data_IF_045652707480
#
_entry.id   IF_045652707480
#
_cell.length_a   1.000
_cell.length_b   1.000
_cell.length_c   1.000
_cell.angle_alpha   90.00
_cell.angle_beta   90.00
_cell.angle_gamma   90.00
#
_symmetry.space_group_name_H-M   'P 1'
#
loop_
_entity.id
_entity.type
_entity.pdbx_description
1 polymer ?
#
# COMPACT_ATOMS: atom_id res chain seq x y z
N UNK A 1 -20.43 10.45 -21.07
CA UNK A 1 -21.43 11.29 -21.06
C UNK A 1 -21.59 12.59 -21.29
N UNK A 2 -22.71 13.30 -22.21
CA UNK A 2 -22.70 14.34 -23.15
C UNK A 2 -21.74 14.10 -24.25
N UNK A 3 -21.87 12.87 -24.84
CA UNK A 3 -21.22 12.60 -25.69
C UNK A 3 -19.31 12.44 -25.79
N UNK A 4 -18.81 12.58 -24.17
CA UNK A 4 -17.79 12.14 -23.59
C UNK A 4 -17.43 11.27 -22.98
N UNK A 5 -16.43 10.70 -23.56
CA UNK A 5 -16.10 8.85 -22.97
C UNK A 5 -14.85 9.29 -21.98
N UNK A 6 -15.51 8.45 -20.55
CA UNK A 6 -14.23 8.31 -19.33
C UNK A 6 -13.95 6.97 -19.16
N UNK A 7 -12.17 7.23 -18.85
CA UNK A 7 -12.19 5.98 -18.85
C UNK A 7 -11.94 5.66 -17.52
N UNK A 8 -12.32 4.54 -16.92
CA UNK A 8 -12.02 3.80 -15.01
C UNK A 8 -11.46 2.95 -15.31
N UNK A 9 -11.41 2.07 -16.36
CA UNK A 9 -10.19 0.76 -16.08
C UNK A 9 -9.19 0.98 -16.83
N UNK A 10 -8.43 0.90 -15.49
CA UNK A 10 -6.34 0.76 -15.41
C UNK A 10 -6.24 -0.82 -15.26
N UNK A 11 -5.49 -1.14 -16.69
CA UNK A 11 -4.51 -2.38 -16.45
C UNK A 11 -3.50 -2.57 -14.99
N UNK A 12 -3.54 -1.31 -14.60
CA UNK A 12 -2.08 -1.49 -13.52
C UNK A 12 -2.81 -1.51 -12.07
N UNK A 13 -3.99 -1.01 -12.00
CA UNK A 13 -4.97 -1.15 -10.90
C UNK A 13 -5.63 -1.68 -10.72
N UNK A 14 -6.21 -2.55 -11.45
CA UNK A 14 -7.85 -3.75 -11.81
C UNK A 14 -6.99 -4.57 -12.70
N UNK A 15 -7.54 -5.76 -11.50
CA UNK A 15 -7.50 -6.91 -12.21
C UNK A 15 -8.99 -7.14 -12.85
N UNK A 16 -9.09 -8.31 -13.90
CA UNK A 16 -9.90 -8.55 -14.57
C UNK A 16 -10.72 -10.00 -13.25
N UNK A 17 -11.44 -10.05 -12.96
CA UNK A 17 -12.33 -11.23 -12.66
C UNK A 17 -12.77 -12.13 -13.62
N UNK A 18 -12.07 -13.02 -14.37
CA UNK A 18 -12.52 -13.96 -14.87
C UNK A 18 -12.96 -13.76 -16.65
N UNK A 19 -12.59 -13.89 -17.57
CA UNK A 19 -13.19 -13.76 -18.66
C UNK A 19 -14.80 -14.54 -19.15
N UNK A 20 -15.66 -13.86 -19.36
CA UNK A 20 -17.22 -14.47 -19.52
C UNK A 20 -16.53 -15.21 -20.51
N UNK A 21 -17.39 -17.02 -20.00
CA UNK A 21 -17.03 -17.99 -21.16
C UNK A 21 -17.19 -17.67 -22.78
N UNK A 22 -16.24 -17.98 -23.61
CA UNK A 22 -16.49 -18.06 -24.88
C UNK A 22 -17.77 -18.48 -24.93
N UNK A 23 -18.60 -16.95 -26.20
CA UNK A 23 -20.09 -17.48 -26.61
C UNK A 23 -19.75 -18.66 -27.49
N UNK A 24 -18.68 -19.38 -27.97
CA UNK A 24 -18.44 -20.54 -28.63
C UNK A 24 -19.21 -21.59 -28.17
N UNK A 25 -19.43 -22.04 -26.64
CA UNK A 25 -19.74 -22.54 -26.06
C UNK A 25 -21.32 -23.16 -26.34
N UNK A 26 -22.42 -22.73 -26.78
CA UNK A 26 -23.24 -22.18 -27.22
C UNK A 26 -24.20 -22.86 -28.30
N UNK A 27 -23.82 -23.96 -28.08
CA UNK A 27 -24.49 -25.09 -29.59
C UNK A 27 -25.85 -24.70 -29.29
N UNK A 28 -26.67 -23.83 -30.51
CA UNK A 28 -28.02 -23.07 -30.78
C UNK A 28 -28.88 -24.52 -30.62
N UNK A 29 -29.41 -24.86 -29.89
CA UNK A 29 -30.30 -26.11 -29.82
C UNK A 29 -31.27 -25.29 -29.10
N UNK A 30 -32.08 -24.82 -30.09
CA UNK A 30 -33.42 -24.52 -30.16
C UNK A 30 -33.34 -22.80 -29.83
N UNK A 31 -34.63 -22.20 -30.47
CA UNK A 31 -35.35 -21.16 -30.68
C UNK A 31 -35.07 -20.79 -29.13
N UNK A 32 -34.18 -20.31 -28.57
CA UNK A 32 -34.56 -19.22 -26.98
C UNK A 32 -33.20 -17.99 -27.14
N UNK A 33 -33.82 -17.17 -26.63
CA UNK A 33 -33.51 -15.75 -25.75
C UNK A 33 -31.21 -15.77 -25.80
N UNK A 34 -31.30 -15.13 -27.13
CA UNK A 34 -30.12 -15.05 -26.62
C UNK A 34 -30.10 -14.45 -25.43
N UNK A 35 -28.77 -15.20 -24.66
CA UNK A 35 -27.99 -14.89 -23.36
C UNK A 35 -27.48 -13.53 -23.84
N UNK A 36 -27.98 -12.08 -23.67
CA UNK A 36 -26.85 -10.93 -24.07
C UNK A 36 -25.81 -11.41 -23.25
N UNK A 37 -24.67 -11.25 -24.42
CA UNK A 37 -23.45 -11.16 -24.23
C UNK A 37 -23.26 -10.01 -23.26
N UNK A 38 -22.30 -10.31 -22.54
CA UNK A 38 -22.37 -8.52 -21.73
C UNK A 38 -21.50 -7.11 -22.13
N UNK A 39 -22.18 -6.56 -22.18
CA UNK A 39 -21.61 -5.36 -22.58
C UNK A 39 -20.02 -5.01 -22.73
N UNK A 40 -19.47 -4.75 -23.64
CA UNK A 40 -18.11 -5.14 -23.77
C UNK A 40 -17.52 -3.83 -23.33
N UNK A 41 -17.87 -2.37 -23.09
CA UNK A 41 -17.28 -1.45 -22.31
C UNK A 41 -17.46 -1.85 -20.60
N UNK A 42 -17.82 -2.73 -20.16
CA UNK A 42 -18.02 -3.27 -19.13
C UNK A 42 -16.38 -4.57 -19.07
N UNK A 43 -15.46 -4.09 -17.98
CA UNK A 43 -14.82 -5.25 -17.40
C UNK A 43 -15.26 -5.80 -16.25
N UNK A 44 -15.50 -7.01 -15.71
CA UNK A 44 -15.67 -7.79 -14.34
C UNK A 44 -14.34 -7.75 -13.95
N UNK A 45 -13.90 -7.48 -12.75
CA UNK A 45 -12.31 -6.99 -12.01
C UNK A 45 -12.77 -7.43 -10.83
N UNK A 46 -11.28 -7.68 -10.30
CA UNK A 46 -11.13 -8.05 -8.35
C UNK A 46 -12.14 -6.70 -7.65
N UNK A 47 -12.30 -6.66 -6.58
CA UNK A 47 -12.59 -5.30 -5.70
C UNK A 47 -11.45 -4.60 -5.67
N UNK A 48 -11.55 -3.37 -6.27
CA UNK A 48 -9.97 -2.53 -6.80
C UNK A 48 -9.31 -1.79 -5.09
N UNK A 49 -8.22 -1.85 -5.35
CA UNK A 49 -7.36 -1.55 -4.28
C UNK A 49 -6.29 -0.55 -4.60
N UNK A 50 -6.07 0.50 -4.34
CA UNK A 50 -5.54 2.02 -4.89
C UNK A 50 -4.46 2.55 -3.86
N UNK A 51 -3.27 2.29 -3.88
CA UNK A 51 -2.58 3.04 -2.89
C UNK A 51 -1.37 4.07 -3.62
N UNK A 52 -1.44 5.09 -3.07
CA UNK A 52 -0.63 5.90 -3.33
C UNK A 52 0.00 6.93 -2.02
N UNK A 53 0.88 7.46 -2.21
CA UNK A 53 1.92 7.62 -1.02
C UNK A 53 2.18 9.33 -1.45
N UNK A 54 3.71 9.71 -0.92
CA UNK A 54 3.94 11.14 -1.30
C UNK A 54 4.39 11.88 -2.15
N UNK A 55 4.31 10.86 -3.62
CA UNK A 55 4.30 11.30 -5.00
C UNK A 55 2.78 11.42 -5.40
N UNK A 56 1.99 11.35 -4.67
CA UNK A 56 0.54 12.42 -5.54
C UNK A 56 0.49 13.35 -5.52
N UNK A 57 -0.37 14.25 -6.48
CA UNK A 57 -0.67 15.65 -6.33
C UNK A 57 -2.05 15.71 -6.36
N UNK A 58 -2.69 16.43 -6.06
CA UNK A 58 -4.56 16.71 -5.91
C UNK A 58 -4.87 16.71 -7.32
N UNK A 59 -4.37 16.67 -8.08
CA UNK A 59 -4.75 16.69 -9.84
C UNK A 59 -5.04 15.07 -10.35
N UNK A 60 -4.88 14.22 -9.62
CA UNK A 60 -5.26 13.01 -9.69
C UNK A 60 -6.81 12.08 -9.15
N UNK A 61 -7.04 13.59 -7.89
CA UNK A 61 -8.69 13.33 -7.65
C UNK A 61 -9.59 14.00 -8.53
N UNK A 62 -9.10 14.80 -9.49
CA UNK A 62 -10.02 15.07 -10.53
C UNK A 62 -10.02 14.45 -11.97
N UNK A 63 -10.98 14.81 -12.54
CA UNK A 63 -10.97 14.31 -14.34
C UNK A 63 -9.78 14.82 -15.07
N UNK A 64 -9.13 14.09 -15.70
CA UNK A 64 -8.36 14.29 -16.90
C UNK A 64 -8.35 14.16 -17.93
N UNK A 65 -8.68 15.41 -18.89
CA UNK A 65 -8.53 15.06 -20.30
C UNK A 65 -7.71 14.65 -20.98
N UNK A 66 -7.56 14.37 -22.24
CA UNK A 66 -6.50 13.97 -22.68
C UNK A 66 -6.56 14.78 -24.31
N UNK A 67 -6.34 15.86 -24.60
CA UNK A 67 -6.90 16.09 -26.13
C UNK A 67 -6.52 15.55 -27.22
N UNK A 68 -5.60 14.69 -27.33
CA UNK A 68 -4.94 13.88 -28.55
C UNK A 68 -6.34 12.84 -28.68
N UNK A 69 -6.72 11.83 -27.40
CA UNK A 69 -7.25 11.09 -27.90
C UNK A 69 -8.89 11.42 -26.99
N UNK A 70 -9.25 12.19 -26.94
CA UNK A 70 -10.54 12.97 -26.59
C UNK A 70 -11.29 12.49 -25.69
N UNK A 71 -10.40 11.67 -24.21
CA UNK A 71 -11.06 10.94 -23.57
C UNK A 71 -10.29 11.57 -22.46
N UNK A 72 -11.38 11.46 -21.12
CA UNK A 72 -11.23 11.19 -19.67
C UNK A 72 -10.95 10.21 -18.95
N UNK A 73 -9.53 10.53 -18.55
CA UNK A 73 -9.09 9.85 -17.42
C UNK A 73 -9.71 9.85 -16.11
N UNK A 74 -10.42 8.92 -15.69
CA UNK A 74 -11.21 8.76 -13.98
C UNK A 74 -10.23 9.42 -13.14
N UNK A 75 -10.63 10.08 -12.04
CA UNK A 75 -9.57 9.92 -10.82
C UNK A 75 -9.27 8.68 -9.99
N UNK A 76 -8.29 8.74 -8.68
CA UNK A 76 -8.16 7.64 -8.19
C UNK A 76 -9.71 6.77 -6.99
N UNK A 77 -9.75 7.79 -7.18
CA UNK A 77 -11.19 7.56 -5.98
C UNK A 77 -11.71 6.77 -6.42
N UNK A 78 -12.60 7.30 -7.69
CA UNK A 78 -13.52 6.54 -8.74
C UNK A 78 -12.95 4.95 -9.31
N UNK A 79 -11.70 5.19 -9.59
CA UNK A 79 -11.09 4.03 -9.83
C UNK A 79 -10.56 2.93 -9.16
N UNK A 80 -10.98 3.39 -7.77
CA UNK A 80 -10.77 2.27 -6.33
C UNK A 80 -12.63 2.48 -5.75
N UNK A 81 -13.52 2.88 -6.94
CA UNK A 81 -14.65 2.68 -6.59
C UNK A 81 -15.30 1.29 -6.06
N UNK A 82 -16.38 1.32 -5.20
CA UNK A 82 -16.56 -0.41 -4.71
C UNK A 82 -15.29 -0.92 -3.84
N UNK A 83 -14.08 -0.27 -3.87
CA UNK A 83 -13.00 -0.86 -3.10
C UNK A 83 -12.24 -0.27 -1.99
N UNK A 84 -11.17 -0.12 -2.09
CA UNK A 84 -10.57 0.62 -1.23
C UNK A 84 -9.63 1.95 -1.98
N UNK A 85 -9.23 2.85 -1.37
CA UNK A 85 -8.30 4.03 -1.53
C UNK A 85 -7.58 4.35 -0.79
N UNK A 86 -6.62 3.70 -0.16
CA UNK A 86 -5.14 4.02 0.69
C UNK A 86 -4.07 4.82 0.16
N UNK A 87 -4.17 6.53 0.99
CA UNK A 87 -3.40 7.49 1.09
C UNK A 87 -2.41 7.64 2.34
N UNK A 88 -1.04 6.75 1.39
CA UNK A 88 0.02 6.49 2.79
C UNK A 88 0.70 7.62 2.83
N UNK A 89 1.67 7.77 3.88
CA UNK A 89 2.68 9.22 4.23
C UNK A 89 1.95 10.37 4.26
N UNK A 90 0.70 10.46 4.45
CA UNK A 90 -0.09 11.53 4.43
C UNK A 90 0.51 12.80 5.38
N UNK A 91 0.15 13.70 5.12
CA UNK A 91 1.21 14.89 5.27
C UNK A 91 2.37 15.21 4.78
N UNK A 92 3.00 14.00 4.11
CA UNK A 92 4.66 14.12 3.56
C UNK A 92 4.62 14.71 1.81
N UNK A 93 3.21 14.89 1.46
CA UNK A 93 2.96 15.18 0.03
C UNK A 93 3.55 16.81 -0.64
N UNK A 94 3.69 17.04 -0.94
CA UNK A 94 3.59 18.43 -2.10
C UNK A 94 3.13 19.67 -2.04
N UNK A 95 1.40 19.18 -1.45
CA UNK A 95 0.41 20.21 -1.18
C UNK A 95 0.05 19.74 0.38
N UNK A 96 -0.61 20.46 0.74
CA UNK A 96 -1.06 20.90 2.29
C UNK A 96 -1.79 19.52 2.90
N UNK A 97 -1.94 18.65 3.44
CA UNK A 97 -2.99 18.19 4.13
C UNK A 97 -4.60 18.90 4.40
N UNK A 98 -4.59 20.27 4.65
CA UNK A 98 -5.82 20.89 4.91
C UNK A 98 -6.50 20.63 3.14
N UNK A 99 -5.46 20.87 1.87
CA UNK A 99 -5.81 21.08 0.64
C UNK A 99 -6.43 20.08 -0.02
N UNK A 100 -6.06 18.82 0.61
CA UNK A 100 -6.33 17.29 0.71
C UNK A 100 -7.90 17.06 0.85
N UNK A 101 -7.79 17.46 2.44
CA UNK A 101 -9.53 17.26 3.62
C UNK A 101 -10.52 18.31 2.88
N UNK A 102 -10.19 19.23 2.21
CA UNK A 102 -11.03 20.82 1.50
C UNK A 102 -11.99 19.77 0.40
N UNK A 103 -10.53 19.31 -1.00
CA UNK A 103 -11.29 18.49 -2.15
C UNK A 103 -11.83 17.39 -1.75
N UNK A 104 -11.98 16.53 -0.01
CA UNK A 104 -12.62 15.04 -0.25
C UNK A 104 -13.78 15.31 0.97
N UNK A 105 -14.06 16.78 1.57
CA UNK A 105 -15.04 16.94 2.55
C UNK A 105 -16.54 16.69 1.94
N UNK A 106 -16.77 17.16 0.67
CA UNK A 106 -18.00 16.87 -0.10
C UNK A 106 -18.10 16.05 -0.15
N UNK A 107 -17.33 14.78 -1.14
CA UNK A 107 -17.51 13.64 -1.11
C UNK A 107 -17.53 12.54 0.10
N UNK A 108 -16.71 13.00 0.85
CA UNK A 108 -17.05 12.19 2.24
C UNK A 108 -18.28 12.35 2.74
N UNK A 109 -18.72 13.85 3.08
CA UNK A 109 -20.23 13.76 3.94
C UNK A 109 -20.99 13.56 3.07
N UNK A 110 -21.07 13.89 1.63
CA UNK A 110 -22.54 13.37 1.33
C UNK A 110 -22.80 12.30 -0.06
N UNK A 111 -21.46 11.47 0.44
CA UNK A 111 -21.25 10.19 -0.24
C UNK A 111 -21.27 10.46 -1.74
N UNK A 112 -20.79 11.53 -2.64
CA UNK A 112 -21.47 11.83 -3.64
C UNK A 112 -20.00 13.03 -4.19
N UNK A 113 -19.71 13.14 -5.35
CA UNK A 113 -18.36 13.84 -5.86
C UNK A 113 -18.84 14.39 -7.29
N UNK A 114 -18.85 15.79 -7.39
CA UNK A 114 -18.99 16.61 -8.64
C UNK A 114 -17.93 16.64 -9.65
N UNK A 115 -18.62 16.29 -10.99
CA UNK A 115 -17.55 16.30 -11.91
C UNK A 115 -17.82 17.45 -13.01
N UNK A 116 -17.16 18.03 -13.76
CA UNK A 116 -17.48 18.91 -14.94
C UNK A 116 -16.73 18.39 -15.77
N UNK A 117 -17.12 18.38 -17.31
CA UNK A 117 -16.64 18.27 -18.41
C UNK A 117 -16.42 19.12 -19.18
N UNK A 118 -15.29 19.25 -20.34
CA UNK A 118 -14.70 20.48 -20.65
C UNK A 118 -15.48 20.86 -21.34
N UNK A 119 -17.37 20.30 -21.89
CA UNK A 119 -17.92 20.95 -22.22
C UNK A 119 -18.92 21.76 -21.43
N UNK A 120 -18.85 21.97 -20.34
CA UNK A 120 -19.37 22.27 -19.01
C UNK A 120 -20.02 21.89 -18.53
N UNK A 121 -20.77 20.58 -19.21
CA UNK A 121 -21.57 19.42 -18.02
C UNK A 121 -21.13 19.43 -16.98
N UNK A 122 -21.71 19.24 -16.11
CA UNK A 122 -21.52 19.17 -15.03
C UNK A 122 -22.43 17.42 -14.44
N UNK A 123 -21.58 16.38 -13.82
CA UNK A 123 -22.01 15.10 -13.39
C UNK A 123 -21.89 14.67 -12.24
N UNK A 124 -22.26 14.05 -11.04
CA UNK A 124 -22.36 13.22 -10.43
C UNK A 124 -21.50 11.58 -10.18
N UNK A 125 -20.79 11.48 -9.34
CA UNK A 125 -20.37 10.05 -9.31
C UNK A 125 -20.62 10.12 -8.02
N UNK A 126 -21.48 8.26 -7.35
CA UNK A 126 -21.15 8.10 -5.88
C UNK A 126 -19.75 7.80 -5.34
N UNK A 127 -20.00 8.41 -4.16
CA UNK A 127 -18.08 7.99 -3.53
C UNK A 127 -17.74 6.85 -2.73
N UNK A 128 -18.23 5.73 -3.13
CA UNK A 128 -18.29 4.70 -2.38
C UNK A 128 -17.14 3.79 -2.23
N UNK A 129 -16.34 4.89 -1.98
CA UNK A 129 -14.83 3.93 -1.90
C UNK A 129 -14.19 4.30 -0.03
N UNK A 130 -13.71 2.82 0.65
CA UNK A 130 -12.93 2.94 1.86
C UNK A 130 -11.39 3.77 1.42
N UNK A 131 -12.04 5.18 1.75
CA UNK A 131 -10.95 5.92 2.07
C UNK A 131 -10.28 5.83 3.38
N UNK A 132 -8.77 5.17 3.40
CA UNK A 132 -7.73 5.46 4.11
C UNK A 132 -6.44 6.24 4.01
N UNK A 133 -6.07 7.21 5.69
CA UNK A 133 -5.31 8.23 5.46
C UNK A 133 -4.10 7.01 6.59
N UNK A 134 -2.76 6.76 6.00
CA UNK A 134 -2.16 6.23 6.75
C UNK A 134 -0.56 7.55 7.13
N UNK A 135 -0.41 7.78 8.32
CA UNK A 135 0.90 8.55 8.53
C UNK A 135 1.62 8.28 9.81
N UNK A 136 3.07 8.51 9.80
CA UNK A 136 3.59 8.79 11.17
C UNK A 136 3.79 10.12 12.15
N UNK A 137 3.05 10.95 11.41
CA UNK A 137 3.15 12.44 12.49
C UNK A 137 2.04 12.34 12.83
N UNK A 138 1.57 13.22 14.31
CA UNK A 138 0.56 13.40 15.18
C UNK A 138 -0.04 13.91 14.52
N UNK A 139 -1.60 13.12 14.45
CA UNK A 139 -2.79 13.48 13.59
C UNK A 139 -2.96 15.24 14.18
N UNK A 140 -2.57 15.71 15.23
CA UNK A 140 -2.68 16.94 15.35
C UNK A 140 -2.05 17.95 14.62
N UNK A 141 -0.93 17.51 14.44
CA UNK A 141 -0.09 18.33 13.73
C UNK A 141 -0.46 18.60 12.32
N UNK A 142 -1.13 17.56 11.81
CA UNK A 142 -1.82 17.68 10.10
C UNK A 142 -2.92 18.57 10.00
N UNK A 143 -3.99 18.11 11.07
CA UNK A 143 -5.56 18.12 11.01
C UNK A 143 -6.16 19.19 11.86
N UNK A 144 -6.97 20.31 11.64
CA UNK A 144 -7.76 21.40 12.41
C UNK A 144 -8.52 19.45 13.03
N UNK A 145 -9.01 20.76 14.36
CA UNK A 145 -9.89 19.73 15.23
C UNK A 145 -11.46 19.60 14.55
N UNK A 146 -11.79 20.48 13.53
CA UNK A 146 -13.10 20.32 12.53
C UNK A 146 -12.75 19.28 11.66
N UNK A 147 -11.52 19.17 11.10
CA UNK A 147 -11.51 17.61 10.77
C UNK A 147 -11.74 16.43 10.96
N UNK A 148 -10.63 16.41 12.09
CA UNK A 148 -10.69 15.48 12.79
C UNK A 148 -11.90 14.72 13.46
N UNK A 149 -12.99 15.91 13.73
CA UNK A 149 -14.38 15.31 13.98
C UNK A 149 -15.11 14.44 12.68
N UNK A 150 -14.60 14.84 11.90
CA UNK A 150 -15.42 14.07 10.91
C UNK A 150 -14.70 12.65 10.37
N UNK A 151 -13.54 12.54 10.65
CA UNK A 151 -12.57 11.42 10.64
C UNK A 151 -12.59 10.27 11.82
N UNK A 152 -13.92 9.31 12.09
CA UNK A 152 -14.97 8.89 12.37
C UNK A 152 -13.69 7.45 13.11
N UNK A 153 -13.19 6.91 12.58
CA UNK A 153 -11.73 6.26 12.71
C UNK A 153 -10.77 6.24 13.16
N UNK A 154 -9.79 6.35 13.91
CA UNK A 154 -8.50 6.93 14.41
C UNK A 154 -7.48 5.65 15.16
N UNK A 155 -7.06 4.67 14.06
CA UNK A 155 -6.24 3.92 14.97
C UNK A 155 -4.96 3.89 15.01
N UNK A 156 -4.58 3.75 16.36
CA UNK A 156 -2.92 4.02 16.51
C UNK A 156 -2.44 2.40 16.76
N UNK A 157 -1.11 2.15 15.85
CA UNK A 157 -0.58 1.56 15.81
C UNK A 157 0.23 1.47 16.84
N UNK A 158 0.28 -0.08 18.18
CA UNK A 158 1.13 0.39 19.43
C UNK A 158 2.81 -0.43 18.84
N UNK A 159 3.51 -0.59 19.55
CA UNK A 159 4.60 -1.02 19.37
C UNK A 159 4.17 -2.75 19.78
N UNK A 160 4.43 -4.24 19.23
CA UNK A 160 4.15 -5.16 18.86
C UNK A 160 4.37 -6.02 19.98
N UNK A 161 3.42 -6.82 20.79
CA UNK A 161 4.02 -7.75 21.88
C UNK A 161 5.07 -8.58 21.49
N UNK A 162 5.71 -9.74 22.72
CA UNK A 162 6.60 -10.20 22.01
C UNK A 162 6.30 -11.48 21.13
N UNK A 163 4.91 -12.04 21.41
CA UNK A 163 4.56 -13.15 20.61
C UNK A 163 3.83 -12.58 19.06
N UNK A 164 3.24 -11.60 19.42
CA UNK A 164 2.58 -10.75 18.42
C UNK A 164 4.08 -10.37 16.75
N UNK A 165 5.35 -9.96 17.71
CA UNK A 165 6.12 -9.91 17.06
C UNK A 165 6.94 -10.74 16.38
N UNK A 166 7.20 -12.37 17.43
CA UNK A 166 7.84 -13.56 17.15
C UNK A 166 6.50 -14.07 15.62
N UNK A 167 5.35 -13.96 15.48
CA UNK A 167 4.65 -14.16 14.58
C UNK A 167 4.60 -13.68 13.36
N UNK A 168 4.90 -12.56 13.32
CA UNK A 168 5.26 -11.52 11.61
C UNK A 168 6.65 -11.66 11.51
N UNK A 169 7.85 -12.10 12.57
CA UNK A 169 8.91 -12.58 12.20
C UNK A 169 8.68 -13.74 11.45
N UNK A 170 8.55 -14.90 12.32
CA UNK A 170 8.06 -16.16 11.66
C UNK A 170 7.78 -16.11 10.12
N UNK A 171 6.02 -15.62 9.88
CA UNK A 171 5.78 -15.21 8.90
C UNK A 171 6.89 -14.59 7.30
N UNK A 172 7.35 -13.34 7.88
CA UNK A 172 8.68 -12.69 7.08
C UNK A 172 9.63 -13.74 6.57
N UNK A 173 10.34 -14.58 8.00
CA UNK A 173 11.21 -15.57 7.94
C UNK A 173 10.84 -16.76 6.57
N UNK A 174 9.30 -17.06 6.77
CA UNK A 174 8.97 -18.21 5.76
C UNK A 174 8.48 -17.51 4.66
N UNK A 175 8.33 -16.84 4.22
CA UNK A 175 8.33 -15.73 2.82
C UNK A 175 9.75 -15.22 1.99
N UNK A 176 10.48 -15.45 2.95
CA UNK A 176 12.32 -15.49 2.21
C UNK A 176 12.44 -16.84 2.48
N UNK A 177 12.34 -17.87 2.59
CA UNK A 177 13.23 -19.02 3.42
C UNK A 177 13.69 -19.45 4.40
N UNK A 178 13.84 -18.39 4.94
CA UNK A 178 14.16 -18.39 6.25
C UNK A 178 14.01 -19.22 7.63
N UNK A 179 14.51 -19.63 8.21
CA UNK A 179 14.22 -20.16 9.38
C UNK A 179 14.98 -19.74 10.71
N UNK A 180 13.59 -19.25 11.26
CA UNK A 180 13.66 -18.60 12.77
C UNK A 180 13.61 -19.55 13.87
N UNK A 181 14.74 -19.75 14.67
CA UNK A 181 15.31 -20.22 15.60
C UNK A 181 14.53 -19.23 16.75
N UNK A 182 14.15 -19.94 18.02
CA UNK A 182 14.20 -19.43 19.58
C UNK A 182 15.68 -18.74 19.73
N UNK A 183 16.64 -18.89 20.22
CA UNK A 183 17.86 -18.85 19.95
C UNK A 183 17.67 -16.84 19.06
N UNK A 184 17.44 -17.51 17.85
CA UNK A 184 17.83 -16.15 17.30
C UNK A 184 16.79 -14.99 17.25
N UNK A 185 15.49 -15.74 17.80
CA UNK A 185 14.50 -14.57 18.05
C UNK A 185 14.94 -13.71 19.09
N UNK A 186 15.11 -14.01 19.89
CA UNK A 186 15.41 -13.74 21.52
C UNK A 186 16.97 -12.93 21.54
N UNK A 187 17.68 -13.47 20.88
CA UNK A 187 19.06 -12.57 20.23
C UNK A 187 18.36 -10.82 19.61
N UNK A 188 17.28 -11.03 18.91
CA UNK A 188 17.11 -10.06 18.26
C UNK A 188 16.38 -9.15 19.58
N UNK A 189 16.00 -9.99 19.90
CA UNK A 189 14.58 -8.92 20.92
C UNK A 189 15.53 -8.42 21.80
N UNK A 190 16.27 -9.00 22.45
CA UNK A 190 17.76 -8.54 23.75
C UNK A 190 18.14 -7.40 23.14
N UNK A 191 18.95 -7.53 21.94
CA UNK A 191 19.64 -6.43 21.31
C UNK A 191 18.91 -5.09 21.23
N UNK A 192 17.95 -4.93 20.44
CA UNK A 192 16.69 -4.24 20.21
C UNK A 192 16.57 -3.19 21.46
N UNK A 193 16.06 -4.16 22.93
CA UNK A 193 16.03 -3.63 24.18
C UNK A 193 17.29 -2.72 24.64
N UNK A 194 17.93 -3.98 24.58
CA UNK A 194 19.79 -3.37 24.64
C UNK A 194 20.30 -1.70 24.30
N UNK A 195 19.63 -1.51 23.07
CA UNK A 195 19.77 -0.86 22.06
C UNK A 195 18.92 0.41 22.28
N UNK A 196 17.92 0.29 23.35
CA UNK A 196 16.96 1.16 23.67
C UNK A 196 15.60 1.30 22.23
N UNK A 197 15.23 0.84 21.61
CA UNK A 197 14.62 0.29 20.13
C UNK A 197 13.75 -0.92 21.02
N UNK A 198 12.07 -0.27 20.81
CA UNK A 198 10.92 -0.84 20.91
C UNK A 198 11.03 -1.76 19.78
N UNK A 199 10.03 -3.16 19.91
CA UNK A 199 9.61 -3.61 18.59
C UNK A 199 8.44 -2.64 17.76
N UNK A 200 9.34 -2.98 16.26
CA UNK A 200 8.45 -2.18 15.23
C UNK A 200 8.02 -3.65 14.02
N UNK A 201 7.08 -2.85 13.43
CA UNK A 201 6.72 -4.15 12.40
C UNK A 201 6.96 -4.13 11.19
N UNK A 202 8.22 -3.17 10.91
CA UNK A 202 8.91 -3.20 10.03
C UNK A 202 10.40 -3.92 10.09
N UNK A 203 10.67 -4.24 11.46
CA UNK A 203 12.13 -4.65 11.72
C UNK A 203 12.31 -6.57 10.96
N UNK A 204 11.51 -7.12 11.03
CA UNK A 204 11.96 -8.39 10.72
C UNK A 204 11.98 -8.58 8.87
N UNK A 205 11.11 -7.69 8.55
CA UNK A 205 11.34 -7.74 6.66
C UNK A 205 12.77 -6.77 6.53
N UNK A 206 13.05 -5.44 6.94
CA UNK A 206 14.41 -5.38 7.38
C UNK A 206 15.48 -6.40 7.05
N UNK A 207 15.42 -7.09 8.28
CA UNK A 207 16.72 -7.47 8.75
C UNK A 207 16.48 -9.21 7.90
N UNK A 208 15.01 -9.62 8.05
CA UNK A 208 15.52 -10.73 6.84
C UNK A 208 16.04 -10.62 5.66
N UNK A 209 15.92 -9.43 5.08
CA UNK A 209 15.98 -9.03 4.00
C UNK A 209 17.58 -8.35 3.57
N UNK A 210 18.29 -7.83 4.89
CA UNK A 210 19.27 -8.08 4.50
C UNK A 210 20.10 -8.95 4.90
N UNK A 211 19.38 -9.95 5.79
CA UNK A 211 20.54 -11.14 6.09
C UNK A 211 20.43 -11.99 4.34
N UNK A 212 19.12 -12.38 3.67
CA UNK A 212 19.38 -12.26 2.13
C UNK A 212 20.40 -11.63 1.57
N UNK A 213 20.45 -10.50 1.39
CA UNK A 213 21.35 -9.90 0.66
C UNK A 213 22.81 -10.25 0.69
N UNK A 214 23.19 -9.96 2.45
CA UNK A 214 24.16 -10.66 2.84
C UNK A 214 24.76 -12.11 2.53
N UNK A 215 23.68 -12.86 2.60
CA UNK A 215 24.36 -14.70 2.16
C UNK A 215 24.27 -14.38 0.37
N UNK A 216 23.70 -14.14 -0.31
CA UNK A 216 23.99 -13.69 -1.72
C UNK A 216 25.29 -12.95 -2.07
N UNK A 217 25.59 -12.13 -1.58
CA UNK A 217 26.51 -11.42 -1.68
C UNK A 217 27.73 -12.35 -1.49
N UNK A 218 27.92 -13.70 -0.49
CA UNK A 218 28.96 -14.42 -0.42
C UNK A 218 28.67 -15.74 -0.96
N UNK A 219 27.84 -15.43 -1.85
CA UNK A 219 27.31 -16.93 -2.77
C UNK A 219 27.14 -18.10 -1.42
N UNK A 220 26.08 -17.70 -0.60
CA UNK A 220 25.39 -18.75 0.36
C UNK A 220 24.23 -18.79 0.55
N UNK A 221 23.51 -20.07 0.88
CA UNK A 221 22.21 -20.22 0.95
C UNK A 221 21.67 -19.28 2.16
N UNK A 222 20.64 -18.76 2.32
CA UNK A 222 19.95 -18.00 3.31
C UNK A 222 19.76 -18.05 4.47
N UNK A 223 20.28 -18.33 5.44
CA UNK A 223 19.97 -18.80 7.15
C UNK A 223 20.35 -17.35 8.00
N UNK A 224 19.46 -17.52 8.61
CA UNK A 224 19.33 -16.76 9.97
C UNK A 224 20.49 -17.25 11.03
N UNK A 225 21.14 -16.17 10.98
CA UNK A 225 22.68 -16.41 12.39
C UNK A 225 22.54 -15.44 13.31
N UNK A 226 23.21 -15.28 14.83
CA UNK A 226 23.10 -14.01 15.18
C UNK A 226 24.21 -13.26 14.83
N UNK A 227 25.23 -13.61 14.37
CA UNK A 227 26.56 -13.00 13.45
C UNK A 227 25.56 -11.88 12.35
N UNK A 228 24.78 -12.49 11.20
CA UNK A 228 24.23 -11.54 10.11
C UNK A 228 22.99 -11.02 10.38
N UNK A 229 22.35 -11.40 11.95
CA UNK A 229 21.23 -10.80 12.47
C UNK A 229 22.04 -9.01 13.53
N UNK A 230 23.37 -9.46 13.94
CA UNK A 230 23.93 -8.21 14.44
C UNK A 230 24.27 -6.98 13.47
N UNK A 231 24.65 -8.04 12.26
CA UNK A 231 25.40 -6.74 11.00
C UNK A 231 23.64 -6.15 10.59
N UNK A 232 22.77 -7.11 10.04
CA UNK A 232 21.51 -6.33 9.74
C UNK A 232 20.98 -5.44 10.80
N UNK A 233 21.11 -5.84 12.18
CA UNK A 233 20.93 -4.74 13.52
C UNK A 233 21.90 -3.62 13.23
N UNK A 234 23.08 -3.49 12.76
CA UNK A 234 23.66 -2.55 12.53
C UNK A 234 23.58 -1.50 11.64
N UNK A 235 23.29 -1.67 10.48
CA UNK A 235 22.57 -1.34 9.59
C UNK A 235 21.47 -0.76 9.42
N UNK A 236 20.44 -1.17 10.48
CA UNK A 236 18.81 -0.26 10.87
C UNK A 236 19.46 1.29 11.85
N UNK A 237 20.57 0.34 12.79
CA UNK A 237 20.50 1.60 13.86
C UNK A 237 22.04 1.90 13.95
N UNK A 238 22.46 3.20 12.85
CA UNK A 238 23.71 3.48 12.68
C UNK A 238 24.46 3.22 14.21
N UNK A 239 24.12 3.56 15.46
CA UNK A 239 25.12 3.73 16.91
C UNK A 239 24.80 2.25 17.87
N UNK A 240 23.72 0.76 16.98
CA UNK A 240 24.20 -0.01 18.03
C UNK A 240 25.95 -0.22 18.33
N UNK A 241 26.58 0.51 19.29
CA UNK A 241 28.32 -0.03 19.30
C UNK A 241 28.06 -0.69 20.44
N UNK A 242 29.14 -1.65 19.71
CA UNK A 242 29.29 -3.32 20.62
C UNK A 242 29.15 -2.83 21.86
N UNK A 243 28.31 -2.94 22.50
CA UNK A 243 28.45 -2.99 24.24
C UNK A 243 29.04 -4.31 24.98
N UNK A 244 29.84 -4.71 24.13
CA UNK A 244 30.89 -6.01 24.51
C UNK A 244 32.23 -6.09 24.26
N UNK A 245 32.74 -6.00 25.24
CA UNK A 245 34.68 -5.77 24.85
C UNK A 245 34.52 -7.52 24.47
N UNK A 246 34.13 -7.68 22.95
CA UNK A 246 34.67 -9.02 22.23
C UNK A 246 35.23 -8.22 21.03
N UNK A 247 36.03 -9.32 19.92
CA UNK A 247 36.61 -8.98 18.78
C UNK A 247 35.49 -8.30 17.75
N UNK A 248 35.41 -7.20 17.78
CA UNK A 248 34.69 -6.46 16.48
C UNK A 248 34.15 -7.99 15.44
N UNK A 249 32.75 -7.72 15.25
CA UNK A 249 32.35 -9.04 14.05
C UNK A 249 33.43 -8.36 12.51
N UNK A 250 34.34 -9.47 12.49
CA UNK A 250 34.91 -9.59 11.06
C UNK A 250 34.06 -8.71 9.91
N UNK A 251 34.29 -7.18 9.95
CA UNK A 251 32.86 -6.75 8.54
C UNK A 251 33.91 -7.90 7.34
N UNK A 252 32.52 -8.60 6.57
CA UNK A 252 33.29 -9.05 5.50
C UNK A 252 33.75 -7.85 4.51
N UNK A 253 34.88 -7.69 4.63
CA UNK A 253 35.35 -6.55 3.66
C UNK A 253 35.07 -7.41 2.12
N UNK A 254 34.40 -6.95 1.29
CA UNK A 254 34.23 -6.99 -0.08
C UNK A 254 35.87 -6.95 -0.70
N UNK A 255 36.37 -8.08 -0.90
CA UNK A 255 38.32 -7.96 -2.09
C UNK A 255 37.35 -7.32 -3.37
N UNK A 256 37.86 -5.78 -3.80
CA UNK A 256 37.03 -5.63 -5.00
C UNK A 256 37.63 -6.35 -6.40
#
# INVERSE_FOLDING_TARGET
IGGQIIKIFDPSLHKPAATPAPAAAAVPTGIGLQREAFDQRWVACKRPVVVTGGEMTLDVLDLRHSPETKFYDAPLHVKALNGMLLIDDFGRQKFKPDELLNRMIVPMENQVDYFKLITGTTFSLPFDVLLIFSTNLQPADLIDPAFLRRMQYKIKLFEPTREEYRQIFDAVAKSRALTLTDNTFDFVVERLRSGGFGLAYYQPRFICDQVVEACKCFNMLPHLTEELVAEALSNLYFDIEDAGEGPAPKRLVAAA
#
